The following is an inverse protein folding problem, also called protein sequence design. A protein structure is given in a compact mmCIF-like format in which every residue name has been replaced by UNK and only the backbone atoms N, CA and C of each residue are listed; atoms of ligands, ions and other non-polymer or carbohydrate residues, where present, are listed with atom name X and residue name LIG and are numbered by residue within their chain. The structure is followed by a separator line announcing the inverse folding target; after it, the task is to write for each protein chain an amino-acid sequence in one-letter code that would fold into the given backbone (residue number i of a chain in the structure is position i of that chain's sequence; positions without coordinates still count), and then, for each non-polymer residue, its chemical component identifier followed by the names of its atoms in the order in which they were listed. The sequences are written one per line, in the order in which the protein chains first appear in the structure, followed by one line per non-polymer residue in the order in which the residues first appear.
data_IF_020347390236
#
_entry.id   IF_020347390236
#
_cell.length_a   1.000
_cell.length_b   1.000
_cell.length_c   1.000
_cell.angle_alpha   90.00
_cell.angle_beta   90.00
_cell.angle_gamma   90.00
#
_symmetry.space_group_name_H-M   'P 1'
#
loop_
_entity.id
_entity.type
_entity.pdbx_description
1 polymer ?
#
# COMPACT_ATOMS: atom_id res chain seq x y z
N UNK A 1 -4.64 11.03 59.48
CA UNK A 1 -4.12 12.23 58.63
C UNK A 1 -2.58 12.55 58.79
N UNK A 2 -2.28 13.22 57.62
CA UNK A 2 -1.16 13.75 56.68
C UNK A 2 -1.16 13.47 55.05
N UNK A 3 -1.26 13.74 54.39
CA UNK A 3 -0.97 14.95 53.32
C UNK A 3 0.24 14.96 52.56
N UNK A 4 -0.30 14.85 51.37
CA UNK A 4 0.74 15.60 50.49
C UNK A 4 1.88 14.62 49.29
N UNK A 5 1.55 14.54 48.26
CA UNK A 5 2.38 14.62 47.28
C UNK A 5 1.99 14.98 45.82
N UNK A 6 1.52 16.11 45.80
CA UNK A 6 1.08 16.04 44.07
C UNK A 6 2.27 16.19 43.58
N UNK A 7 3.02 15.90 41.96
CA UNK A 7 4.05 15.92 41.71
C UNK A 7 3.42 14.80 40.15
N UNK A 8 3.52 15.79 39.21
CA UNK A 8 3.82 15.20 38.12
C UNK A 8 2.43 14.04 37.29
N UNK A 9 1.67 15.02 36.31
CA UNK A 9 1.00 14.55 35.11
C UNK A 9 2.15 13.99 34.43
N UNK A 10 2.32 13.06 34.17
CA UNK A 10 3.10 12.29 33.00
C UNK A 10 1.96 12.45 31.84
N UNK A 11 2.63 12.86 30.84
CA UNK A 11 1.98 13.15 29.63
C UNK A 11 1.58 11.65 29.17
N UNK A 12 0.43 11.54 29.29
CA UNK A 12 -0.04 10.33 28.74
C UNK A 12 0.56 9.69 26.94
N UNK A 13 1.36 8.89 26.44
CA UNK A 13 1.76 8.63 25.23
C UNK A 13 0.43 8.60 24.10
N UNK A 14 1.14 9.32 23.41
CA UNK A 14 0.34 9.37 21.98
C UNK A 14 0.22 8.15 22.10
N UNK A 15 -0.57 7.36 22.07
CA UNK A 15 -0.96 5.81 21.13
C UNK A 15 -0.78 6.29 19.34
N UNK A 16 0.00 5.93 19.38
CA UNK A 16 0.58 5.66 17.83
C UNK A 16 0.36 3.89 18.27
N UNK A 17 -1.37 3.95 17.32
CA UNK A 17 -1.40 2.48 17.29
C UNK A 17 -0.73 2.15 15.86
N UNK A 18 0.58 1.48 15.54
CA UNK A 18 1.11 1.00 13.98
C UNK A 18 -0.55 0.08 13.72
N UNK A 19 -0.98 0.88 12.64
CA UNK A 19 -1.87 -0.41 12.30
C UNK A 19 -1.78 -1.17 12.02
N UNK A 20 -2.35 -2.55 12.31
CA UNK A 20 -1.57 -3.71 11.82
C UNK A 20 -1.46 -4.44 10.54
N UNK A 21 -0.02 -4.51 10.05
CA UNK A 21 -0.05 -4.83 8.46
C UNK A 21 -1.31 -5.68 7.92
N UNK A 22 -2.19 -5.05 7.27
CA UNK A 22 -3.04 -5.41 6.62
C UNK A 22 -2.44 -7.08 5.76
N UNK A 23 -1.84 -7.89 5.85
CA UNK A 23 -1.91 -8.99 4.70
C UNK A 23 -2.94 -9.41 4.19
N UNK A 24 -3.33 -8.44 3.52
CA UNK A 24 -4.17 -8.77 2.53
C UNK A 24 -4.46 -10.78 1.74
N UNK A 25 -4.88 -11.15 2.46
CA UNK A 25 -4.99 -12.65 1.96
C UNK A 25 -5.70 -12.45 0.44
N UNK A 26 -4.64 -13.05 -0.59
CA UNK A 26 -5.25 -13.00 -2.32
C UNK A 26 -5.57 -13.72 -2.42
N UNK A 27 -7.15 -14.33 -2.48
CA UNK A 27 -7.91 -15.28 -2.42
C UNK A 27 -7.12 -14.97 -4.14
N UNK A 28 -6.80 -16.33 -4.61
CA UNK A 28 -6.33 -16.69 -5.40
C UNK A 28 -7.51 -16.26 -6.88
N UNK A 29 -7.88 -15.32 -7.24
CA UNK A 29 -8.99 -15.16 -8.15
C UNK A 29 -8.46 -15.59 -9.40
N UNK A 30 -8.50 -16.71 -9.66
CA UNK A 30 -8.15 -17.61 -11.14
C UNK A 30 -8.37 -16.69 -12.52
N UNK A 31 -9.13 -15.92 -12.62
CA UNK A 31 -9.49 -14.82 -13.94
C UNK A 31 -8.79 -14.14 -14.24
N UNK A 32 -7.75 -13.24 -13.57
CA UNK A 32 -7.50 -11.75 -13.73
C UNK A 32 -5.87 -11.69 -14.13
N UNK A 33 -4.90 -12.49 -14.65
CA UNK A 33 -3.72 -11.87 -15.04
C UNK A 33 -3.70 -10.92 -15.96
N UNK A 34 -4.45 -10.80 -16.64
CA UNK A 34 -4.91 -9.69 -17.33
C UNK A 34 -5.24 -8.23 -16.71
N UNK A 35 -5.52 -8.41 -16.11
CA UNK A 35 -6.44 -6.83 -15.43
C UNK A 35 -4.72 -6.67 -14.12
N UNK A 36 -4.57 -7.61 -13.49
CA UNK A 36 -3.88 -7.18 -12.83
C UNK A 36 -2.14 -6.57 -13.38
N UNK A 37 -2.27 -7.74 -14.43
CA UNK A 37 -1.11 -6.83 -15.30
C UNK A 37 -1.01 -5.65 -16.10
N UNK A 38 -2.47 -5.36 -16.19
CA UNK A 38 -2.59 -3.64 -16.51
C UNK A 38 -2.83 -2.68 -15.26
N UNK A 39 -3.14 -3.45 -14.51
CA UNK A 39 -2.58 -2.66 -13.43
C UNK A 39 -0.65 -2.33 -12.86
N UNK A 40 -0.09 -3.07 -13.05
CA UNK A 40 0.89 -3.24 -12.61
C UNK A 40 1.62 -2.20 -13.66
N UNK A 41 1.16 -2.78 -14.93
CA UNK A 41 1.64 -1.38 -16.39
C UNK A 41 1.32 0.10 -15.61
N UNK A 42 0.12 0.11 -15.10
CA UNK A 42 0.05 1.58 -14.87
C UNK A 42 0.84 1.98 -13.53
N UNK A 43 0.61 1.29 -12.57
CA UNK A 43 1.70 1.59 -11.99
C UNK A 43 3.05 1.86 -12.18
N UNK A 44 3.82 1.02 -12.82
CA UNK A 44 5.30 1.63 -13.63
C UNK A 44 4.94 2.54 -14.28
N UNK A 45 4.21 3.05 -15.26
CA UNK A 45 4.28 4.29 -15.72
C UNK A 45 4.27 5.69 -15.06
N UNK A 46 3.44 5.25 -13.55
CA UNK A 46 3.59 6.33 -13.20
C UNK A 46 5.13 6.56 -12.13
N UNK A 47 5.41 5.45 -11.67
CA UNK A 47 6.88 5.37 -10.95
C UNK A 47 8.04 5.93 -11.86
N UNK A 48 7.80 5.27 -13.50
CA UNK A 48 8.82 6.23 -14.64
C UNK A 48 8.63 7.29 -14.71
N UNK A 49 7.93 7.96 -14.42
CA UNK A 49 7.88 9.72 -13.87
C UNK A 49 8.63 10.13 -13.32
N UNK A 50 9.45 9.55 -12.38
CA UNK A 50 10.24 9.85 -11.32
C UNK A 50 11.68 9.52 -12.05
N UNK A 51 12.66 10.22 -12.42
CA UNK A 51 13.84 9.89 -12.56
C UNK A 51 14.44 9.27 -11.90
N UNK A 52 14.86 9.30 -10.53
CA UNK A 52 15.77 8.36 -8.97
C UNK A 52 14.82 7.26 -9.11
N UNK A 53 13.76 6.83 -8.99
CA UNK A 53 13.06 5.71 -8.96
C UNK A 53 13.22 4.76 -10.44
N UNK A 54 13.25 5.84 -11.69
CA UNK A 54 13.39 4.64 -12.77
C UNK A 54 14.94 4.01 -13.01
N UNK A 55 15.88 4.55 -12.70
CA UNK A 55 16.94 3.84 -12.26
C UNK A 55 16.91 2.59 -11.68
N UNK A 56 15.98 2.63 -10.49
CA UNK A 56 15.52 1.81 -9.46
C UNK A 56 15.27 0.39 -10.25
N UNK A 57 13.97 0.88 -11.25
CA UNK A 57 12.96 0.07 -11.63
C UNK A 57 14.12 -0.63 -13.04
N UNK A 58 14.99 -0.35 -13.56
CA UNK A 58 15.92 -0.98 -14.42
C UNK A 58 16.53 -1.97 -13.92
N UNK A 59 17.28 -2.15 -12.84
CA UNK A 59 18.21 -2.48 -11.68
C UNK A 59 17.54 -3.50 -10.95
N UNK A 60 15.64 -3.42 -11.09
CA UNK A 60 14.98 -4.56 -9.85
C UNK A 60 14.19 -5.41 -11.22
N UNK A 61 14.24 -6.80 -11.17
CA UNK A 61 13.23 -7.65 -12.13
C UNK A 61 11.89 -7.64 -11.62
N UNK A 62 11.00 -7.86 -12.56
CA UNK A 62 9.79 -7.93 -12.53
C UNK A 62 9.22 -8.60 -11.11
N UNK A 63 9.95 -10.07 -10.86
CA UNK A 63 9.58 -10.94 -9.56
C UNK A 63 10.10 -10.00 -8.21
N UNK A 64 10.95 -9.07 -8.26
CA UNK A 64 11.15 -7.89 -7.37
C UNK A 64 10.57 -7.14 -7.13
N UNK A 65 9.70 -6.43 -8.07
CA UNK A 65 8.76 -5.91 -8.23
C UNK A 65 7.65 -6.38 -7.27
N UNK A 66 6.73 -7.80 -7.80
CA UNK A 66 5.63 -7.81 -7.32
C UNK A 66 5.85 -8.43 -6.11
N UNK A 67 7.41 -8.54 -5.56
CA UNK A 67 7.22 -9.16 -4.42
C UNK A 67 7.72 -8.00 -3.45
N UNK A 68 7.59 -7.01 -4.15
CA UNK A 68 7.63 -5.62 -2.93
C UNK A 68 8.77 -4.86 -2.69
N UNK A 69 9.56 -5.25 -3.22
CA UNK A 69 11.16 -5.02 -2.93
C UNK A 69 11.73 -3.84 -3.24
N UNK A 70 11.04 -2.83 -3.97
CA UNK A 70 10.83 -1.08 -3.90
C UNK A 70 9.85 -0.50 -3.06
N UNK A 71 9.60 -1.39 -2.05
CA UNK A 71 8.66 -0.70 -1.22
C UNK A 71 9.05 0.59 -0.33
N UNK A 72 10.29 0.32 0.18
CA UNK A 72 11.02 1.17 0.90
C UNK A 72 11.35 2.38 0.01
N UNK A 73 11.79 2.34 -1.12
CA UNK A 73 11.65 3.34 -2.25
C UNK A 73 10.90 4.42 -2.43
N UNK A 74 9.84 4.32 -2.28
CA UNK A 74 8.47 4.44 -2.73
C UNK A 74 7.91 5.87 -1.62
N UNK A 75 8.93 5.91 -0.35
CA UNK A 75 8.82 6.90 0.84
C UNK A 75 9.74 7.87 0.08
N UNK A 76 10.28 7.56 -0.99
CA UNK A 76 11.76 8.87 -1.16
C UNK A 76 11.12 9.05 -2.42
N UNK A 77 10.05 9.10 -3.50
CA UNK A 77 9.42 9.48 -4.83
C UNK A 77 8.67 10.68 -3.68
N UNK A 78 8.57 11.78 -5.08
CA UNK A 78 7.27 12.85 -5.06
C UNK A 78 6.41 12.30 -4.29
N UNK A 79 5.62 13.51 -3.68
CA UNK A 79 4.76 13.34 -3.33
C UNK A 79 3.07 13.64 -4.13
N UNK A 80 3.62 13.99 -5.34
CA UNK A 80 2.58 13.63 -6.64
C UNK A 80 2.26 12.10 -7.12
N UNK A 81 3.96 11.93 -6.96
CA UNK A 81 3.94 10.06 -7.39
C UNK A 81 3.05 9.13 -6.37
N UNK A 82 3.53 9.25 -4.99
CA UNK A 82 2.71 8.79 -4.21
C UNK A 82 1.22 8.94 -3.93
N UNK A 83 0.59 10.07 -4.65
CA UNK A 83 -0.68 10.47 -4.50
C UNK A 83 -1.41 9.79 -5.47
N UNK A 84 -0.29 9.59 -6.73
CA UNK A 84 -0.96 8.89 -7.80
C UNK A 84 -1.22 7.83 -7.65
N UNK A 85 -0.46 6.75 -7.06
CA UNK A 85 -0.07 5.18 -6.52
C UNK A 85 -1.16 4.86 -5.82
N UNK A 86 -1.35 5.82 -4.80
CA UNK A 86 -2.45 5.65 -3.88
C UNK A 86 -3.80 5.62 -4.96
N UNK A 87 -3.97 6.24 -5.79
CA UNK A 87 -5.40 6.46 -6.34
C UNK A 87 -5.72 4.97 -7.29
N UNK A 88 -4.74 4.53 -7.79
CA UNK A 88 -4.35 3.65 -8.53
C UNK A 88 -4.49 2.45 -7.69
N UNK A 89 -4.15 2.56 -6.40
CA UNK A 89 -4.38 1.25 -5.38
C UNK A 89 -5.99 0.95 -5.04
N UNK A 90 -6.20 2.43 -4.57
CA UNK A 90 -7.69 2.07 -4.59
C UNK A 90 -8.65 1.64 -5.34
N UNK A 91 -8.58 2.28 -6.38
CA UNK A 91 -9.03 1.93 -7.70
C UNK A 91 -9.45 0.80 -7.57
N UNK A 92 -8.20 -0.38 -7.63
CA UNK A 92 -7.81 -1.92 -8.05
C UNK A 92 -8.40 -2.40 -6.95
N UNK A 93 -8.23 -1.93 -6.00
CA UNK A 93 -8.68 -2.50 -4.58
C UNK A 93 -10.66 -2.31 -4.60
N UNK A 94 -10.95 -1.35 -5.73
CA UNK A 94 -12.40 -1.21 -5.27
C UNK A 94 -13.05 -2.07 -6.44
N UNK A 95 -12.42 -2.29 -7.53
CA UNK A 95 -12.70 -3.29 -8.35
C UNK A 95 -12.92 -4.52 -8.04
N UNK A 96 -11.50 -5.41 -7.09
CA UNK A 96 -11.36 -6.55 -6.57
C UNK A 96 -12.52 -6.88 -5.72
N UNK A 97 -13.12 -5.72 -4.82
CA UNK A 97 -13.95 -5.27 -3.32
C UNK A 97 -15.58 -5.97 -4.30
N UNK A 98 -15.88 -5.10 -5.80
CA UNK A 98 -16.62 -5.57 -6.70
C UNK A 98 -16.91 -6.91 -7.32
N UNK A 99 -16.17 -7.38 -7.61
CA UNK A 99 -15.88 -8.70 -8.03
C UNK A 99 -16.05 -9.74 -7.16
N UNK A 100 -15.57 -9.76 -5.93
CA UNK A 100 -16.08 -10.44 -4.65
C UNK A 100 -17.49 -10.81 -4.48
N UNK A 101 -17.92 -9.40 -4.60
CA UNK A 101 -19.37 -9.34 -3.88
C UNK A 101 -20.44 -9.58 -4.94
N UNK A 102 -20.34 -9.47 -6.61
CA UNK A 102 -20.95 -10.30 -7.58
C UNK A 102 -20.78 -11.39 -7.47
N UNK A 103 -19.74 -12.32 -6.83
CA UNK A 103 -19.50 -13.84 -7.04
C UNK A 103 -20.39 -14.15 -5.96
N UNK A 104 -20.32 -13.52 -4.60
CA UNK A 104 -21.17 -13.80 -3.43
C UNK A 104 -22.72 -13.73 -3.87
N UNK A 105 -22.81 -12.53 -4.29
CA UNK A 105 -24.51 -12.45 -4.37
C UNK A 105 -24.87 -13.74 -6.00
N UNK A 106 -23.98 -14.28 -6.37
CA UNK A 106 -24.41 -14.81 -7.56
C UNK A 106 -24.36 -16.61 -6.83
N UNK A 107 -24.15 -17.06 -5.40
CA UNK A 107 -24.06 -18.31 -4.47
C UNK A 107 -25.37 -18.16 -3.68
#
# INVERSE_FOLDING_TARGET
SVLSLCLLVWAVPIDRNPDPPQEEKAEENVDTGLYYDRYLREVIEVLETDPHFREKLQTANTEDIKNGRLSKELDLVGHHVRTRLDELKRQEVSRLRMLLKAKLDST
#
